data_IF_366153873972
#
_entry.id   IF_366153873972
#
_cell.length_a   1.000
_cell.length_b   1.000
_cell.length_c   1.000
_cell.angle_alpha   90.00
_cell.angle_beta   90.00
_cell.angle_gamma   90.00
#
_symmetry.space_group_name_H-M   'P 1'
#
loop_
_entity.id
_entity.type
_entity.pdbx_description
1 polymer ?
#
# COMPACT_ATOMS: atom_id res chain seq x y z
N UNK A 1 2.88 1.25 -12.38
CA UNK A 1 2.13 1.53 -13.47
C UNK A 1 1.33 0.62 -13.85
N UNK A 2 -0.08 0.92 -14.30
CA UNK A 2 -1.02 -0.30 -14.82
C UNK A 2 -0.27 0.25 -16.10
N UNK A 3 -0.38 -1.07 -17.11
CA UNK A 3 -0.03 -0.55 -18.41
C UNK A 3 -0.92 -0.14 -18.96
N UNK A 4 -0.67 1.31 -20.02
CA UNK A 4 -1.73 2.27 -20.42
C UNK A 4 -1.37 1.60 -21.62
N UNK A 5 -1.48 0.43 -22.45
CA UNK A 5 -1.96 -0.29 -23.50
C UNK A 5 -3.20 0.53 -23.64
N UNK A 6 -3.47 1.00 -24.88
CA UNK A 6 -4.52 1.43 -25.97
C UNK A 6 -5.10 0.62 -26.81
N UNK A 7 -4.64 -0.82 -26.63
CA UNK A 7 -4.80 -2.14 -27.62
C UNK A 7 -6.54 -1.80 -26.76
N UNK A 8 -7.64 -2.10 -27.75
CA UNK A 8 -9.11 -1.97 -27.30
C UNK A 8 -9.28 -3.34 -26.64
N UNK A 9 -8.72 -4.31 -26.62
CA UNK A 9 -9.41 -5.46 -25.96
C UNK A 9 -9.15 -5.45 -24.37
N UNK A 10 -7.88 -4.96 -23.79
CA UNK A 10 -7.22 -5.18 -22.48
C UNK A 10 -7.46 -3.92 -21.41
N UNK A 11 -8.03 -2.37 -22.32
CA UNK A 11 -7.67 -1.62 -21.68
C UNK A 11 -8.86 -0.66 -21.35
N UNK A 12 -8.89 -0.49 -19.88
CA UNK A 12 -9.80 0.31 -19.17
C UNK A 12 -9.72 1.84 -19.56
N UNK A 13 -8.48 2.36 -20.22
CA UNK A 13 -8.91 3.46 -20.93
C UNK A 13 -9.47 3.65 -22.01
N UNK A 14 -9.22 2.60 -22.92
CA UNK A 14 -9.79 2.29 -24.47
C UNK A 14 -11.63 2.42 -23.99
N UNK A 15 -11.91 1.53 -22.74
CA UNK A 15 -13.22 1.64 -22.42
C UNK A 15 -13.90 2.81 -22.14
N UNK A 16 -12.99 3.22 -21.70
CA UNK A 16 -13.46 4.75 -20.89
C UNK A 16 -13.85 5.23 -22.25
N UNK A 17 -13.05 5.93 -23.10
CA UNK A 17 -12.81 6.45 -24.70
C UNK A 17 -14.05 6.13 -25.25
N UNK A 18 -14.83 4.87 -25.33
CA UNK A 18 -15.51 4.06 -26.17
C UNK A 18 -17.27 4.60 -25.25
N UNK A 19 -17.50 5.10 -23.83
CA UNK A 19 -18.18 5.28 -22.75
C UNK A 19 -18.58 7.16 -23.46
N UNK A 20 -17.55 7.71 -24.03
CA UNK A 20 -17.44 9.49 -24.69
C UNK A 20 -16.69 10.34 -23.99
N UNK A 21 -15.62 9.73 -22.53
CA UNK A 21 -14.78 10.76 -22.27
C UNK A 21 -13.90 10.70 -23.07
N UNK A 22 -13.30 12.15 -23.70
CA UNK A 22 -12.59 12.15 -24.36
C UNK A 22 -10.55 12.81 -24.49
N UNK A 23 -10.91 13.03 -22.74
CA UNK A 23 -9.49 13.21 -22.03
C UNK A 23 -9.61 12.59 -20.70
N UNK A 24 -8.25 11.75 -20.62
CA UNK A 24 -7.85 11.06 -19.47
C UNK A 24 -7.08 11.61 -19.34
N UNK A 25 -6.89 11.72 -17.90
CA UNK A 25 -5.57 12.58 -16.64
C UNK A 25 -5.38 11.53 -15.45
N UNK A 26 -4.13 11.38 -15.80
CA UNK A 26 -2.96 10.17 -15.23
C UNK A 26 -2.16 11.60 -14.18
N UNK A 27 -2.58 11.43 -12.82
CA UNK A 27 -1.83 11.94 -11.90
C UNK A 27 -0.91 11.28 -11.31
N UNK A 28 0.18 11.54 -10.96
CA UNK A 28 1.42 11.50 -10.57
C UNK A 28 0.83 11.79 -8.99
N UNK A 29 1.14 11.07 -7.74
CA UNK A 29 0.43 11.96 -6.73
C UNK A 29 1.99 12.50 -6.16
N UNK A 30 1.60 13.82 -5.25
CA UNK A 30 3.10 14.39 -4.03
C UNK A 30 3.56 13.28 -3.60
N UNK A 31 4.62 13.31 -3.79
CA UNK A 31 5.45 12.75 -3.10
C UNK A 31 6.45 11.16 -3.63
N UNK A 32 5.67 11.40 -5.15
CA UNK A 32 6.98 10.22 -6.27
C UNK A 32 6.72 10.77 -7.77
N UNK A 33 7.37 9.75 -8.49
CA UNK A 33 7.56 10.19 -9.53
C UNK A 33 8.54 12.00 -9.49
N UNK A 34 8.16 12.58 -10.41
CA UNK A 34 8.25 14.38 -10.50
C UNK A 34 7.57 15.08 -9.59
N UNK A 35 6.28 14.80 -9.18
CA UNK A 35 5.55 15.62 -8.02
C UNK A 35 6.32 15.57 -6.59
N UNK A 36 7.67 16.24 -6.72
CA UNK A 36 7.64 16.62 -5.31
C UNK A 36 8.64 15.50 -4.59
N UNK A 37 9.52 14.46 -5.24
CA UNK A 37 9.69 13.12 -4.86
C UNK A 37 10.54 12.90 -3.41
N UNK A 38 9.74 12.12 -2.25
CA UNK A 38 10.44 11.76 -1.39
C UNK A 38 11.05 10.74 -1.56
N UNK A 39 12.17 10.92 -1.24
CA UNK A 39 13.85 9.84 -1.35
C UNK A 39 14.69 10.18 -0.05
N UNK A 40 15.23 9.66 0.94
CA UNK A 40 16.63 9.65 1.18
C UNK A 40 17.49 11.01 0.68
N UNK A 41 17.79 11.09 -0.74
CA UNK A 41 18.16 11.99 -1.34
C UNK A 41 17.69 13.58 -1.60
N UNK A 42 16.68 13.56 -1.60
CA UNK A 42 16.10 14.61 -1.82
C UNK A 42 15.70 15.31 -0.15
N UNK A 43 15.26 14.42 0.86
CA UNK A 43 15.48 14.79 2.09
C UNK A 43 17.14 15.53 2.76
N UNK A 44 18.12 14.78 2.27
CA UNK A 44 19.33 15.25 2.39
C UNK A 44 19.69 16.70 1.72
N UNK A 45 18.98 16.92 0.64
CA UNK A 45 19.18 18.04 0.29
C UNK A 45 18.07 19.56 0.79
N UNK A 46 17.10 19.16 1.03
CA UNK A 46 15.86 20.58 1.90
C UNK A 46 15.96 20.02 3.52
N UNK A 47 16.40 18.74 3.99
CA UNK A 47 16.83 19.14 5.54
C UNK A 47 18.03 18.69 5.96
N UNK A 48 19.08 18.78 5.66
CA UNK A 48 20.67 18.42 5.92
C UNK A 48 20.77 18.21 7.46
N UNK A 49 20.49 19.34 8.54
CA UNK A 49 20.55 19.18 10.01
C UNK A 49 19.70 17.90 10.52
N UNK A 50 18.90 16.46 9.51
CA UNK A 50 18.34 15.21 9.49
C UNK A 50 19.22 14.25 9.96
N UNK A 51 20.37 14.59 8.87
CA UNK A 51 21.77 13.79 8.64
C UNK A 51 22.64 13.81 9.70
N UNK A 52 22.81 15.23 10.26
CA UNK A 52 24.09 15.24 11.19
C UNK A 52 25.00 14.21 11.76
N UNK A 53 24.19 13.16 12.41
CA UNK A 53 24.37 11.90 13.21
C UNK A 53 24.73 10.97 12.56
N UNK A 54 24.42 10.58 11.14
CA UNK A 54 24.90 9.51 10.35
C UNK A 54 26.32 9.74 9.88
N UNK A 55 26.85 11.12 9.65
CA UNK A 55 28.30 11.70 9.90
C UNK A 55 29.26 11.50 10.54
N UNK A 56 28.69 11.39 12.05
CA UNK A 56 29.39 11.52 13.30
C UNK A 56 30.00 10.41 13.24
N UNK A 57 31.74 10.75 13.55
CA UNK A 57 33.08 9.47 13.49
C UNK A 57 32.52 9.30 14.98
N UNK A 58 32.61 8.08 15.43
CA UNK A 58 33.03 7.39 16.94
C UNK A 58 33.18 7.94 17.91
N UNK A 59 32.24 8.45 18.87
CA UNK A 59 31.92 9.20 19.88
C UNK A 59 30.48 9.78 20.00
N UNK A 60 30.21 10.08 21.69
CA UNK A 60 28.69 11.01 21.88
C UNK A 60 28.73 12.12 21.16
N UNK A 61 27.62 12.17 20.18
CA UNK A 61 27.70 13.50 19.92
C UNK A 61 26.78 14.15 20.61
N UNK A 62 27.23 16.10 20.44
CA UNK A 62 27.10 17.22 21.28
C UNK A 62 25.40 17.01 21.54
N UNK A 63 25.21 17.81 22.54
CA UNK A 63 23.81 18.05 23.14
C UNK A 63 22.85 18.53 21.75
N UNK A 64 23.92 19.87 21.29
CA UNK A 64 23.58 20.99 20.14
C UNK A 64 23.12 20.11 18.50
N UNK A 65 23.77 19.14 18.64
CA UNK A 65 24.03 18.24 17.36
C UNK A 65 22.79 17.50 17.36
N UNK A 66 22.75 16.68 18.58
CA UNK A 66 21.41 15.90 19.34
C UNK A 66 19.99 16.79 18.86
N UNK A 67 20.06 18.31 19.76
CA UNK A 67 18.83 19.26 19.06
C UNK A 67 18.34 18.92 18.19
N UNK A 68 19.66 19.88 17.00
CA UNK A 68 19.38 20.15 15.94
C UNK A 68 18.81 18.86 14.82
N UNK A 69 18.78 17.68 15.19
CA UNK A 69 18.48 16.42 14.73
C UNK A 69 17.11 16.29 15.06
N UNK A 70 16.72 16.37 16.04
CA UNK A 70 15.29 16.10 16.83
C UNK A 70 14.62 17.53 16.14
N UNK A 71 14.41 18.67 15.81
CA UNK A 71 13.97 19.85 15.51
C UNK A 71 13.92 19.34 13.86
N UNK A 72 15.20 18.90 13.26
CA UNK A 72 14.84 18.55 11.53
C UNK A 72 14.01 17.58 11.50
N UNK A 73 13.79 16.53 12.60
CA UNK A 73 13.14 15.61 12.60
C UNK A 73 11.31 15.91 12.66
N UNK A 74 10.87 16.76 13.51
CA UNK A 74 9.93 16.97 13.67
C UNK A 74 9.50 18.27 12.51
N UNK A 75 10.22 18.84 11.61
CA UNK A 75 10.05 19.41 10.69
C UNK A 75 9.84 18.66 9.26
N UNK A 76 10.65 17.67 9.07
CA UNK A 76 10.52 16.31 8.26
C UNK A 76 9.28 15.85 8.58
N UNK A 77 8.80 15.48 9.50
CA UNK A 77 7.63 14.62 10.07
C UNK A 77 6.53 15.31 9.57
N UNK A 78 6.53 16.53 10.07
CA UNK A 78 5.41 17.82 9.62
C UNK A 78 5.29 18.02 8.05
N UNK A 79 6.48 17.78 7.22
CA UNK A 79 6.50 18.14 6.34
C UNK A 79 5.30 16.86 5.46
N UNK A 80 6.11 15.87 5.47
CA UNK A 80 5.92 14.19 5.39
C UNK A 80 4.10 14.00 5.48
N UNK A 81 3.93 14.47 6.39
CA UNK A 81 2.48 14.59 6.99
C UNK A 81 0.86 15.23 6.27
N UNK A 82 2.17 16.13 4.95
CA UNK A 82 1.49 16.91 3.48
C UNK A 82 0.91 15.80 2.76
N UNK A 83 1.38 14.70 2.72
CA UNK A 83 1.42 13.98 1.31
C UNK A 83 0.69 12.98 1.34
N UNK A 84 -0.47 12.99 2.48
CA UNK A 84 -2.05 12.28 2.60
C UNK A 84 -2.91 12.31 1.80
N UNK A 85 -3.89 11.67 1.53
CA UNK A 85 -5.09 11.66 0.75
C UNK A 85 -5.85 12.66 0.74
N UNK A 86 -5.98 13.55 1.31
CA UNK A 86 -6.48 15.08 1.81
C UNK A 86 -5.93 16.20 1.10
N UNK A 87 -4.80 16.00 0.83
CA UNK A 87 -3.44 16.92 -0.03
C UNK A 87 -3.91 16.24 -1.26
N UNK A 88 -3.71 15.25 -1.62
CA UNK A 88 -3.79 14.46 -3.14
C UNK A 88 -5.12 14.96 -3.78
N UNK A 89 -6.41 14.96 -3.36
CA UNK A 89 -7.27 15.26 -3.54
C UNK A 89 -7.52 16.75 -3.99
N UNK A 90 -7.19 17.58 -3.50
CA UNK A 90 -6.80 19.27 -3.51
C UNK A 90 -6.22 18.95 -4.39
N UNK A 91 -4.71 18.76 -4.66
CA UNK A 91 -3.66 18.51 -5.92
C UNK A 91 -4.82 18.40 -7.19
N UNK A 92 -5.82 17.61 -7.04
CA UNK A 92 -6.36 16.67 -8.45
C UNK A 92 -7.57 17.62 -8.95
N UNK A 93 -7.99 18.56 -7.51
CA UNK A 93 -9.27 19.46 -8.20
C UNK A 93 -8.15 21.07 -8.23
N UNK A 94 -7.06 21.23 -8.05
CA UNK A 94 -6.48 22.68 -8.82
C UNK A 94 -5.64 22.22 -10.06
N UNK A 95 -5.13 21.04 -10.65
CA UNK A 95 -5.00 20.55 -11.58
C UNK A 95 -6.62 20.44 -12.45
N UNK A 96 -7.92 20.41 -12.09
CA UNK A 96 -9.14 19.96 -12.44
C UNK A 96 -9.25 21.12 -12.84
N UNK A 97 -9.43 22.75 -12.19
CA UNK A 97 -9.89 23.70 -12.52
C UNK A 97 -8.68 24.33 -13.76
N UNK A 98 -7.46 24.49 -13.22
CA UNK A 98 -6.50 24.40 -14.43
C UNK A 98 -6.85 23.76 -15.84
N UNK A 99 -7.66 23.05 -16.28
CA UNK A 99 -6.91 21.83 -16.93
C UNK A 99 -8.60 22.37 -17.81
N UNK A 100 -9.59 22.57 -17.01
CA UNK A 100 -10.79 22.98 -17.23
C UNK A 100 -11.52 24.64 -17.54
N UNK A 101 -10.35 25.42 -16.69
CA UNK A 101 -10.97 26.80 -17.21
C UNK A 101 -10.37 27.37 -18.52
N UNK A 102 -11.74 27.62 -19.49
CA UNK A 102 -12.15 28.55 -20.64
C UNK A 102 -10.85 29.72 -19.72
N UNK A 103 -10.49 30.16 -20.72
CA UNK A 103 -9.26 31.78 -20.50
C UNK A 103 -10.10 32.57 -20.18
N UNK A 104 -11.36 33.03 -20.73
CA UNK A 104 -11.88 34.78 -20.94
C UNK A 104 -13.76 34.44 -20.29
N UNK A 105 -13.85 33.23 -20.10
CA UNK A 105 -15.57 33.25 -19.22
C UNK A 105 -15.76 33.04 -17.95
N UNK A 106 -16.26 33.80 -17.52
CA UNK A 106 -17.06 33.12 -16.01
C UNK A 106 -17.35 32.33 -15.31
N UNK A 107 -17.18 31.63 -14.50
CA UNK A 107 -17.36 29.90 -13.90
C UNK A 107 -18.91 30.38 -13.22
N UNK A 108 -20.42 29.79 -14.00
CA UNK A 108 -21.45 29.91 -13.40
C UNK A 108 -21.86 28.68 -12.67
N UNK A 109 -21.24 27.35 -12.89
CA UNK A 109 -22.07 25.95 -12.54
C UNK A 109 -20.79 25.50 -12.39
N UNK A 110 -20.96 24.59 -11.67
CA UNK A 110 -20.02 23.55 -11.08
C UNK A 110 -19.64 22.62 -11.79
N UNK A 111 -18.51 22.50 -12.15
CA UNK A 111 -17.25 21.44 -13.16
C UNK A 111 -17.11 20.17 -12.63
N UNK A 112 -17.41 19.28 -11.90
CA UNK A 112 -16.61 18.17 -10.97
C UNK A 112 -16.00 17.20 -12.39
N UNK A 113 -15.33 16.81 -12.34
CA UNK A 113 -14.81 15.64 -13.28
C UNK A 113 -15.67 14.80 -13.62
N UNK A 114 -15.76 13.99 -14.88
CA UNK A 114 -16.89 13.10 -15.27
C UNK A 114 -16.57 11.59 -14.53
N UNK A 115 -15.14 11.23 -14.28
CA UNK A 115 -15.24 10.15 -13.47
C UNK A 115 -14.19 10.44 -12.91
N UNK A 116 -14.24 9.70 -12.04
CA UNK A 116 -12.72 8.93 -11.09
C UNK A 116 -12.72 7.94 -10.59
N UNK A 117 -11.59 6.88 -11.15
CA UNK A 117 -10.85 5.59 -10.98
C UNK A 117 -10.08 5.18 -10.39
N UNK A 118 -9.93 4.71 -9.02
CA UNK A 118 -9.22 4.00 -8.48
C UNK A 118 -8.77 2.63 -7.91
N UNK A 119 -7.94 2.54 -7.92
CA UNK A 119 -6.96 1.24 -7.65
C UNK A 119 -6.21 1.10 -6.47
N UNK A 120 -6.88 0.65 -5.17
CA UNK A 120 -5.96 0.34 -3.75
C UNK A 120 -5.72 1.86 -2.99
N UNK A 121 -4.68 1.87 -2.55
CA UNK A 121 -4.42 3.60 -2.44
C UNK A 121 -5.49 4.79 -2.61
N UNK A 122 -5.22 4.49 -4.40
CA UNK A 122 -6.01 5.44 -4.81
C UNK A 122 -7.86 5.53 -4.92
N UNK A 123 -7.81 4.24 -4.68
CA UNK A 123 -9.47 4.49 -4.36
C UNK A 123 -9.73 4.84 -2.60
N UNK A 124 -8.67 4.86 -2.13
CA UNK A 124 -8.78 5.45 -0.83
C UNK A 124 -9.02 7.24 -1.16
N UNK A 125 -8.04 7.65 -1.89
CA UNK A 125 -8.18 8.71 -1.99
C UNK A 125 -9.96 9.30 -3.32
N UNK A 126 -10.18 8.42 -3.84
CA UNK A 126 -11.48 8.44 -3.78
C UNK A 126 -12.62 8.61 -3.01
N UNK A 127 -12.63 8.11 -1.76
CA UNK A 127 -12.98 8.06 -0.85
C UNK A 127 -12.96 9.27 -0.36
N UNK A 128 -11.91 9.77 -0.09
CA UNK A 128 -11.28 10.95 0.61
C UNK A 128 -12.18 12.50 -0.25
N UNK A 129 -12.10 12.36 -2.00
CA UNK A 129 -13.30 12.92 -2.64
C UNK A 129 -14.17 12.76 -2.21
N UNK A 130 -14.93 11.80 -1.90
CA UNK A 130 -16.77 12.00 -2.14
C UNK A 130 -16.76 12.02 -0.12
N UNK A 131 -15.81 12.35 0.62
CA UNK A 131 -15.75 13.03 2.28
C UNK A 131 -15.60 14.78 2.22
N UNK A 132 -14.76 15.47 1.36
CA UNK A 132 -14.34 16.76 1.46
C UNK A 132 -14.77 17.56 -0.08
N UNK A 133 -15.28 17.07 -0.76
CA UNK A 133 -15.47 17.92 -2.04
C UNK A 133 -17.14 18.62 -2.17
N UNK A 134 -17.14 19.47 -2.13
CA UNK A 134 -18.46 19.70 -2.55
C UNK A 134 -19.11 19.20 -3.69
N UNK A 135 -18.47 19.01 -4.66
CA UNK A 135 -19.31 18.42 -5.50
C UNK A 135 -18.22 18.14 -6.66
N UNK A 136 -18.42 16.53 -6.07
CA UNK A 136 -17.26 15.33 -6.58
C UNK A 136 -17.47 15.24 -7.63
N UNK A 137 -16.77 13.91 -8.37
CA UNK A 137 -16.76 13.46 -9.67
C UNK A 137 -17.99 13.03 -9.82
N UNK A 138 -18.81 13.23 -11.07
CA UNK A 138 -19.90 12.28 -11.63
C UNK A 138 -20.41 10.98 -11.14
N UNK A 139 -19.11 10.36 -11.59
CA UNK A 139 -19.01 8.64 -11.65
C UNK A 139 -17.74 8.75 -10.24
N UNK A 140 -17.35 7.72 -9.50
CA UNK A 140 -16.53 7.16 -8.77
C UNK A 140 -16.32 5.97 -9.32
N UNK A 141 -15.78 4.78 -9.19
CA UNK A 141 -15.17 3.66 -9.76
C UNK A 141 -14.21 3.33 -8.58
N UNK A 142 -14.19 2.12 -8.44
CA UNK A 142 -13.10 1.55 -7.02
C UNK A 142 -12.72 -0.08 -7.58
N UNK A 143 -11.52 -0.17 -7.38
CA UNK A 143 -10.85 -1.16 -7.59
C UNK A 143 -10.03 -1.77 -6.87
N UNK A 144 -10.73 -2.86 -5.48
CA UNK A 144 -9.87 -3.17 -4.45
C UNK A 144 -9.10 -2.17 -3.50
N UNK A 145 -10.13 -0.77 -3.25
CA UNK A 145 -10.07 0.36 -2.88
C UNK A 145 -11.09 0.96 -2.05
N UNK A 146 -11.86 0.37 -1.14
CA UNK A 146 -12.45 0.64 -0.06
C UNK A 146 -11.82 0.46 1.05
N UNK A 147 -11.14 1.80 1.21
CA UNK A 147 -10.69 2.41 2.92
C UNK A 147 -11.48 1.43 4.05
N UNK A 148 -10.86 0.94 4.73
CA UNK A 148 -11.41 0.37 6.16
C UNK A 148 -11.61 1.41 7.41
N UNK A 149 -12.33 2.38 6.85
CA UNK A 149 -12.23 3.83 7.41
C UNK A 149 -12.95 3.57 8.92
N UNK A 150 -13.99 2.73 9.20
CA UNK A 150 -14.94 2.14 10.19
C UNK A 150 -14.39 0.65 11.16
N UNK A 151 -12.59 0.58 10.68
CA UNK A 151 -11.99 -0.27 11.53
C UNK A 151 -10.69 0.32 11.97
N UNK A 152 -10.51 -0.23 13.21
CA UNK A 152 -9.04 -0.05 13.55
C UNK A 152 -7.81 -0.31 12.88
N UNK A 153 -6.95 0.60 12.33
CA UNK A 153 -5.62 0.03 11.88
C UNK A 153 -5.10 -1.43 12.37
N UNK A 154 -5.03 -1.87 13.85
CA UNK A 154 -4.13 -2.68 14.40
C UNK A 154 -5.29 -3.95 14.36
N UNK A 155 -6.53 -3.45 13.69
CA UNK A 155 -7.78 -4.56 13.98
C UNK A 155 -7.88 -5.02 12.09
N UNK A 156 -7.82 -4.29 11.77
CA UNK A 156 -7.56 -4.33 10.10
C UNK A 156 -6.12 -5.12 9.48
N UNK A 157 -5.09 -5.07 10.01
CA UNK A 157 -3.82 -5.79 10.31
C UNK A 157 -3.87 -7.46 10.61
N UNK A 158 -4.85 -7.32 11.72
CA UNK A 158 -5.16 -8.62 12.68
C UNK A 158 -5.62 -9.85 11.79
N UNK A 159 -6.17 -9.00 11.16
CA UNK A 159 -7.31 -9.91 9.44
C UNK A 159 -6.58 -10.05 8.99
N UNK A 160 -5.71 -9.27 8.40
CA UNK A 160 -5.14 -9.35 6.92
C UNK A 160 -3.86 -10.03 7.43
N UNK A 161 -3.26 -10.28 8.47
CA UNK A 161 -2.17 -11.09 8.71
C UNK A 161 -2.90 -12.40 8.41
N UNK A 162 -3.81 -12.99 8.87
CA UNK A 162 -4.77 -14.13 8.35
C UNK A 162 -4.67 -14.74 7.37
N UNK A 163 -5.27 -13.31 6.38
CA UNK A 163 -5.70 -13.40 4.81
C UNK A 163 -4.16 -13.78 4.57
N UNK A 164 -2.91 -13.03 4.63
CA UNK A 164 -1.88 -13.46 4.74
C UNK A 164 -1.48 -15.32 5.01
N UNK A 165 -1.57 -15.22 5.87
CA UNK A 165 -1.35 -16.76 6.41
C UNK A 165 -1.94 -17.92 5.14
N UNK A 166 -3.34 -17.88 5.13
CA UNK A 166 -3.91 -18.35 3.90
C UNK A 166 -3.60 -18.25 2.77
N UNK A 167 -2.76 -17.55 2.41
CA UNK A 167 -2.38 -17.31 1.20
C UNK A 167 -0.92 -18.11 0.87
N UNK A 168 -0.09 -17.36 1.99
CA UNK A 168 0.78 -18.68 2.12
C UNK A 168 0.90 -19.87 1.96
N UNK A 169 -0.33 -20.60 2.76
CA UNK A 169 -0.88 -21.88 3.19
C UNK A 169 -0.88 -22.90 1.69
N UNK A 170 -1.35 -21.86 0.74
CA UNK A 170 -2.34 -22.21 -0.63
C UNK A 170 -0.71 -22.15 -1.71
N UNK A 171 0.16 -21.37 -1.32
CA UNK A 171 1.45 -21.21 -1.90
C UNK A 171 2.25 -22.35 -1.83
N UNK A 172 2.32 -22.84 -0.67
CA UNK A 172 2.92 -24.26 -0.17
C UNK A 172 2.36 -25.59 -0.43
N UNK A 173 0.72 -25.82 -0.78
CA UNK A 173 0.22 -26.55 -1.17
C UNK A 173 0.56 -27.37 -2.56
N UNK A 174 0.52 -25.84 -3.51
CA UNK A 174 1.06 -26.10 -4.54
C UNK A 174 2.82 -26.32 -5.26
N UNK A 175 3.55 -25.57 -4.12
CA UNK A 175 5.06 -25.50 -4.23
C UNK A 175 5.54 -26.91 -3.01
N UNK A 176 5.20 -27.87 -2.54
CA UNK A 176 5.36 -27.85 -1.07
C UNK A 176 6.86 -27.99 -0.84
N UNK A 177 7.61 -28.62 -1.90
CA UNK A 177 9.25 -28.52 -1.89
C UNK A 177 9.79 -27.57 -1.30
N UNK A 178 9.21 -26.42 -1.43
CA UNK A 178 9.69 -24.68 -0.76
C UNK A 178 9.57 -24.43 0.35
N UNK A 179 8.84 -25.13 1.35
CA UNK A 179 8.49 -25.23 2.74
C UNK A 179 9.97 -25.63 3.39
N UNK A 180 10.74 -26.49 2.73
CA UNK A 180 11.78 -26.97 3.65
C UNK A 180 13.47 -26.31 3.27
N UNK A 181 13.14 -25.76 1.93
CA UNK A 181 14.00 -24.85 1.27
C UNK A 181 14.16 -23.27 2.04
N UNK A 182 12.91 -23.06 2.10
CA UNK A 182 11.97 -21.33 2.94
C UNK A 182 13.18 -21.46 4.58
N UNK A 183 12.76 -22.66 4.90
CA UNK A 183 13.28 -22.85 6.23
C UNK A 183 14.86 -22.60 6.21
N UNK A 184 15.74 -23.61 5.51
CA UNK A 184 16.88 -23.20 4.89
C UNK A 184 17.23 -21.66 4.90
N UNK A 185 17.00 -21.09 3.92
CA UNK A 185 17.08 -19.74 3.80
C UNK A 185 17.33 -18.79 5.15
N UNK A 186 15.65 -19.07 5.30
CA UNK A 186 15.39 -18.06 6.67
C UNK A 186 16.70 -18.62 7.84
N UNK A 187 16.97 -19.91 8.46
CA UNK A 187 17.63 -20.38 8.85
C UNK A 187 19.54 -20.06 8.74
N UNK A 188 19.78 -19.71 7.48
CA UNK A 188 20.96 -19.31 7.34
C UNK A 188 20.94 -17.95 7.47
N UNK A 189 20.05 -16.76 7.04
CA UNK A 189 20.32 -15.40 7.11
C UNK A 189 20.14 -15.30 8.65
N UNK A 190 19.27 -15.78 9.46
CA UNK A 190 19.64 -15.52 11.07
C UNK A 190 20.89 -16.08 11.17
N UNK A 191 21.73 -16.73 11.02
CA UNK A 191 23.00 -16.78 11.52
C UNK A 191 24.13 -15.88 10.71
N UNK A 192 23.43 -15.53 9.54
CA UNK A 192 24.71 -14.70 8.70
C UNK A 192 23.90 -13.84 7.42
N UNK A 193 23.19 -12.36 8.33
CA UNK A 193 22.74 -11.52 6.94
C UNK A 193 23.54 -11.73 5.65
N UNK A 194 23.35 -11.18 4.80
CA UNK A 194 23.54 -10.73 3.45
C UNK A 194 23.83 -9.34 2.84
N UNK A 195 24.76 -9.05 2.51
CA UNK A 195 25.18 -7.37 1.65
C UNK A 195 24.28 -7.65 0.41
N UNK A 196 23.55 -6.33 0.13
CA UNK A 196 22.99 -6.85 -1.09
C UNK A 196 23.64 -5.30 -2.10
N UNK A 197 23.75 -6.22 -3.47
CA UNK A 197 24.71 -5.07 -4.36
C UNK A 197 24.30 -3.68 -4.29
N UNK A 198 22.98 -3.04 -4.69
CA UNK A 198 22.75 -1.97 -4.15
C UNK A 198 22.94 -0.91 -2.84
N UNK A 199 22.98 -2.02 -1.79
CA UNK A 199 23.12 -1.35 -0.36
C UNK A 199 22.35 -2.32 0.57
N UNK A 200 22.12 -1.85 1.85
CA UNK A 200 21.30 -2.93 2.58
C UNK A 200 21.92 -4.15 2.87
N UNK A 201 21.04 -4.89 3.90
CA UNK A 201 21.29 -5.93 3.89
C UNK A 201 20.44 -7.01 4.56
N UNK A 202 20.48 -8.18 3.28
CA UNK A 202 19.35 -8.98 3.09
C UNK A 202 19.56 -9.70 4.72
N UNK A 203 18.38 -9.73 5.37
CA UNK A 203 18.22 -10.40 6.75
C UNK A 203 16.83 -11.19 6.61
N UNK A 204 17.11 -12.52 7.57
CA UNK A 204 15.45 -12.96 7.51
C UNK A 204 14.40 -12.37 7.37
N UNK A 205 14.40 -11.82 8.06
CA UNK A 205 12.66 -10.77 8.04
C UNK A 205 12.60 -9.61 6.84
N UNK A 206 13.71 -9.52 6.14
CA UNK A 206 13.81 -8.74 5.08
C UNK A 206 12.92 -9.91 3.56
N UNK A 207 13.89 -11.14 3.65
CA UNK A 207 13.32 -12.05 2.86
C UNK A 207 12.25 -12.30 3.28
N UNK A 208 11.88 -12.59 4.37
CA UNK A 208 10.36 -12.90 4.43
C UNK A 208 8.98 -11.80 3.42
N UNK A 209 9.70 -10.62 3.65
CA UNK A 209 9.01 -9.39 3.21
C UNK A 209 8.38 -9.56 1.59
N UNK A 210 9.48 -10.77 0.86
CA UNK A 210 9.01 -11.15 -0.18
C UNK A 210 7.33 -11.37 -0.46
N UNK A 211 7.08 -11.53 0.66
CA UNK A 211 5.75 -12.33 1.19
C UNK A 211 4.66 -11.37 0.17
N UNK A 212 4.87 -9.97 -0.16
CA UNK A 212 4.25 -9.11 -0.53
C UNK A 212 3.45 -9.36 -2.22
N UNK A 213 4.31 -10.05 -2.39
CA UNK A 213 4.16 -10.87 -3.97
C UNK A 213 3.01 -11.87 -4.37
N UNK A 214 2.54 -12.82 -2.96
CA UNK A 214 1.65 -13.80 -3.20
C UNK A 214 -0.15 -13.14 -3.02
N UNK A 215 -0.21 -11.97 -2.82
CA UNK A 215 -1.31 -11.21 -3.13
C UNK A 215 -1.60 -10.45 -4.66
N UNK A 216 -0.71 -10.93 -5.41
CA UNK A 216 -0.55 -10.21 -6.63
C UNK A 216 -1.15 -10.87 -7.98
N UNK A 217 -0.48 -11.00 -9.16
CA UNK A 217 -0.85 -11.05 -9.76
C UNK A 217 -0.95 -13.05 -10.12
N UNK A 218 -1.89 -13.70 -11.24
CA UNK A 218 -2.35 -15.47 -11.45
C UNK A 218 -1.25 -15.98 -11.36
N UNK A 219 0.58 -15.05 -11.86
CA UNK A 219 1.65 -15.92 -12.05
C UNK A 219 2.46 -15.95 -10.98
N UNK A 220 2.00 -14.98 -9.50
CA UNK A 220 2.88 -14.73 -8.59
C UNK A 220 3.43 -15.63 -7.86
N UNK A 221 2.60 -17.29 -7.58
CA UNK A 221 3.07 -18.17 -7.08
C UNK A 221 4.55 -19.18 -7.56
N UNK A 222 4.01 -19.32 -9.53
CA UNK A 222 5.12 -19.73 -9.98
C UNK A 222 6.40 -18.73 -10.42
N UNK A 223 6.30 -17.27 -10.35
CA UNK A 223 7.14 -16.54 -9.98
C UNK A 223 7.89 -16.87 -8.64
N UNK A 224 7.83 -16.84 -7.51
CA UNK A 224 7.96 -16.71 -6.23
C UNK A 224 8.65 -18.44 -6.43
N UNK A 225 7.88 -19.53 -6.43
CA UNK A 225 8.36 -20.80 -6.58
C UNK A 225 9.87 -20.99 -7.39
N UNK A 226 9.67 -19.96 -8.75
CA UNK A 226 11.46 -19.93 -9.68
C UNK A 226 11.98 -19.33 -8.98
N UNK A 227 12.16 -18.41 -8.03
CA UNK A 227 12.92 -17.89 -7.38
C UNK A 227 13.79 -18.20 -6.29
N UNK A 228 12.48 -18.89 -5.31
CA UNK A 228 13.20 -19.67 -4.66
C UNK A 228 13.94 -21.10 -5.32
N UNK A 229 13.47 -21.69 -5.96
CA UNK A 229 14.19 -23.33 -6.50
C UNK A 229 15.68 -22.32 -6.80
N UNK A 230 15.72 -21.25 -7.38
CA UNK A 230 17.07 -20.68 -7.69
C UNK A 230 17.94 -20.01 -6.83
N UNK A 231 18.00 -19.89 -5.41
CA UNK A 231 17.89 -18.99 -4.20
C UNK A 231 19.40 -19.27 -4.11
N UNK A 232 19.89 -20.80 -4.29
CA UNK A 232 21.06 -21.08 -4.14
C UNK A 232 21.61 -21.66 -4.80
N UNK A 233 23.10 -22.44 -4.45
CA UNK A 233 23.70 -22.58 -5.79
C UNK A 233 23.30 -24.38 -5.34
N UNK A 234 23.24 -25.15 -4.55
CA UNK A 234 22.51 -26.56 -4.54
C UNK A 234 21.27 -26.67 -3.09
N UNK A 235 21.13 -27.62 -3.07
CA UNK A 235 19.66 -27.88 -2.42
C UNK A 235 20.54 -27.74 -0.73
N UNK A 236 22.01 -28.21 -0.63
CA UNK A 236 22.34 -29.05 0.31
C UNK A 236 22.50 -28.20 1.73
N UNK A 237 23.72 -27.18 0.32
CA UNK A 237 24.25 -26.15 1.18
C UNK A 237 24.26 -24.68 0.55
N UNK A 238 23.36 -23.96 1.77
CA UNK A 238 23.06 -22.00 1.22
C UNK A 238 23.99 -21.04 1.17
N UNK A 239 24.70 -20.91 -0.24
CA UNK A 239 25.06 -20.43 -0.98
C UNK A 239 24.35 -19.63 -1.93
N UNK A 240 23.88 -18.41 -1.53
CA UNK A 240 23.21 -17.35 -2.09
C UNK A 240 23.56 -17.20 -3.56
N UNK A 241 22.91 -17.63 -4.73
CA UNK A 241 23.22 -17.20 -5.82
C UNK A 241 23.52 -15.71 -6.21
N UNK A 242 24.36 -14.95 -7.10
CA UNK A 242 24.12 -13.37 -7.49
C UNK A 242 23.08 -12.81 -7.90
N UNK A 243 22.42 -14.14 -8.59
CA UNK A 243 21.01 -13.23 -9.80
C UNK A 243 20.02 -13.55 -8.51
N UNK A 244 20.12 -14.38 -7.48
CA UNK A 244 19.10 -14.38 -6.44
C UNK A 244 19.04 -12.78 -5.85
N UNK A 245 20.50 -12.88 -5.00
CA UNK A 245 20.94 -11.51 -4.59
C UNK A 245 20.27 -10.05 -4.95
N UNK A 246 20.60 -10.19 -6.37
CA UNK A 246 20.36 -9.06 -7.63
C UNK A 246 18.77 -8.49 -7.62
N UNK A 247 18.08 -10.25 -7.58
CA UNK A 247 17.08 -10.19 -7.50
C UNK A 247 16.39 -9.42 -6.50
N UNK A 248 16.54 -9.88 -5.47
CA UNK A 248 16.17 -9.87 -3.53
C UNK A 248 16.11 -8.05 -3.88
N UNK A 249 16.75 -7.28 -4.13
CA UNK A 249 17.75 -5.95 -4.47
C UNK A 249 16.78 -5.30 -5.07
N UNK A 250 15.78 -5.66 -6.66
CA UNK A 250 14.94 -5.13 -7.43
C UNK A 250 13.53 -5.51 -7.13
N UNK A 251 13.15 -6.39 -6.36
CA UNK A 251 11.98 -6.90 -5.94
C UNK A 251 11.30 -6.52 -4.67
N UNK A 252 11.82 -5.43 -3.86
CA UNK A 252 11.61 -4.85 -2.72
C UNK A 252 11.89 -3.17 -2.84
N UNK A 253 11.01 -2.80 -3.59
CA UNK A 253 10.86 -1.48 -4.02
C UNK A 253 10.89 0.15 -2.71
N UNK A 254 11.40 -0.27 -1.66
CA UNK A 254 11.45 0.34 -0.08
C UNK A 254 12.91 1.08 -0.91
N UNK A 255 13.76 0.54 -1.48
CA UNK A 255 14.59 1.55 -1.77
C UNK A 255 14.43 2.42 -3.03
N UNK A 256 13.50 2.00 -4.14
CA UNK A 256 13.40 3.07 -5.12
C UNK A 256 12.08 3.95 -4.88
N UNK A 257 11.08 3.40 -3.79
CA UNK A 257 10.07 4.19 -3.52
C UNK A 257 9.96 4.51 -1.99
N UNK A 258 10.28 5.06 -1.09
CA UNK A 258 10.60 4.89 0.48
C UNK A 258 9.80 5.95 0.61
N UNK A 259 9.00 6.57 -0.23
CA UNK A 259 7.77 6.93 0.40
C UNK A 259 7.06 6.36 0.95
N UNK A 260 7.07 4.94 0.25
CA UNK A 260 5.62 3.66 0.81
C UNK A 260 6.01 3.23 2.25
N UNK A 261 7.12 3.00 2.84
CA UNK A 261 7.51 3.26 3.98
C UNK A 261 6.61 4.08 4.90
N UNK A 262 7.34 5.29 4.90
CA UNK A 262 6.83 6.40 5.97
C UNK A 262 4.97 6.40 5.73
N UNK A 263 4.77 6.47 5.10
CA UNK A 263 3.65 7.13 4.67
C UNK A 263 2.49 5.92 4.57
N UNK A 264 2.77 4.38 4.80
CA UNK A 264 1.63 3.03 4.45
C UNK A 264 0.76 3.25 5.66
N UNK A 265 1.27 3.31 6.91
CA UNK A 265 0.20 3.51 7.87
C UNK A 265 -0.43 4.44 7.98
N UNK A 266 -0.22 5.72 7.43
CA UNK A 266 -0.81 6.94 7.86
C UNK A 266 -2.05 6.64 6.75
N UNK A 267 -2.51 6.16 5.43
CA UNK A 267 -3.69 5.98 5.27
C UNK A 267 -4.92 5.38 6.35
N UNK A 268 -4.78 4.96 7.28
CA UNK A 268 -5.42 4.72 8.33
C UNK A 268 -5.51 5.83 9.58
N UNK A 269 -4.90 6.68 10.08
CA UNK A 269 -4.98 7.99 10.83
C UNK A 269 -5.97 9.11 9.98
N UNK A 270 -7.04 8.43 10.67
CA UNK A 270 -8.70 9.87 10.67
C UNK A 270 -8.90 11.00 11.49
N UNK A 271 -8.02 11.62 11.90
CA UNK A 271 -8.37 12.14 13.10
C UNK A 271 -8.17 12.03 14.31
N UNK A 272 -7.81 12.83 15.02
CA UNK A 272 -7.24 12.26 16.48
C UNK A 272 -8.30 11.48 17.20
N UNK A 273 -9.45 10.96 17.05
CA UNK A 273 -10.26 10.67 17.95
C UNK A 273 -10.41 9.11 17.11
N UNK A 274 -9.78 9.05 16.30
CA UNK A 274 -9.99 7.88 15.25
C UNK A 274 -8.79 7.42 14.38
N UNK A 275 -8.26 6.24 15.07
CA UNK A 275 -7.25 5.65 14.55
C UNK A 275 -5.75 5.88 14.12
N UNK A 276 -5.84 7.28 15.27
CA UNK A 276 -4.25 8.10 15.48
C UNK A 276 -4.34 7.98 17.05
N UNK A 277 -2.70 7.29 17.51
CA UNK A 277 -1.95 6.75 16.49
C UNK A 277 -1.89 5.22 15.83
N UNK A 278 -1.57 5.07 14.75
CA UNK A 278 -1.15 4.04 14.23
C UNK A 278 -0.40 2.76 14.68
N UNK A 279 0.95 3.43 15.53
CA UNK A 279 1.54 3.03 16.86
C UNK A 279 2.14 1.71 16.12
N UNK A 280 2.17 1.47 14.63
CA UNK A 280 3.45 0.68 14.02
C UNK A 280 2.11 -0.88 14.02
N UNK A 281 0.90 -0.31 13.47
CA UNK A 281 -0.39 -1.29 13.80
C UNK A 281 0.19 -2.57 13.32
N UNK A 282 0.60 -2.55 11.76
CA UNK A 282 0.96 -4.16 11.19
C UNK A 282 2.08 -5.07 12.14
N UNK A 283 3.17 -4.23 12.71
CA UNK A 283 3.97 -4.96 13.75
C UNK A 283 3.76 -5.70 14.34
N UNK A 284 2.64 -4.61 15.64
CA UNK A 284 2.51 -5.15 16.80
C UNK A 284 1.22 -6.06 16.57
N UNK A 285 0.33 -6.11 15.60
CA UNK A 285 -0.49 -7.39 15.35
C UNK A 285 0.34 -8.53 14.98
N UNK A 286 1.62 -8.08 14.08
CA UNK A 286 2.25 -9.74 14.24
C UNK A 286 3.01 -10.22 15.56
N UNK A 287 3.08 -9.07 16.41
CA UNK A 287 3.87 -9.84 17.43
C UNK A 287 3.11 -10.04 18.74
N UNK A 288 1.45 -9.83 18.29
CA UNK A 288 0.61 -10.32 19.04
C UNK A 288 -0.03 -11.87 18.81
N UNK A 289 0.31 -12.04 17.82
CA UNK A 289 -0.16 -13.19 16.52
C UNK A 289 1.06 -14.38 16.66
N UNK A 290 2.25 -13.74 17.08
CA UNK A 290 3.21 -14.37 17.44
C UNK A 290 3.82 -14.92 18.55
N UNK A 291 3.37 -14.28 19.78
CA UNK A 291 3.14 -14.72 21.02
C UNK A 291 2.27 -15.58 21.38
N UNK A 292 1.63 -15.35 20.59
CA UNK A 292 -0.32 -16.43 20.93
C UNK A 292 -0.28 -17.83 20.07
N UNK A 293 0.04 -17.75 19.18
CA UNK A 293 0.28 -18.71 17.86
C UNK A 293 1.98 -18.85 17.26
N UNK A 294 2.62 -19.81 17.48
CA UNK A 294 4.31 -20.71 17.21
C UNK A 294 3.97 -20.50 15.52
N UNK A 295 2.48 -20.43 15.21
CA UNK A 295 2.76 -20.83 13.44
C UNK A 295 3.41 -19.57 13.07
N UNK A 296 2.87 -18.18 13.57
CA UNK A 296 3.23 -16.98 12.59
C UNK A 296 4.82 -16.58 13.60
N UNK A 297 5.41 -17.58 14.46
CA UNK A 297 6.99 -17.23 14.96
C UNK A 297 7.75 -17.87 13.77
N UNK A 298 8.54 -16.87 12.98
CA UNK A 298 9.32 -17.51 12.15
C UNK A 298 10.65 -18.40 12.40
N UNK A 299 11.12 -17.80 13.75
CA UNK A 299 12.12 -18.39 13.95
C UNK A 299 12.04 -19.59 14.74
N UNK A 300 10.74 -19.85 15.38
CA UNK A 300 10.62 -20.79 15.40
C UNK A 300 9.99 -22.60 14.58
N UNK A 301 9.47 -21.67 14.04
CA UNK A 301 8.80 -22.29 12.68
C UNK A 301 10.15 -22.77 12.00
N UNK A 302 10.75 -22.11 11.28
CA UNK A 302 12.09 -21.88 10.70
C UNK A 302 13.27 -23.15 11.38
N UNK A 303 13.10 -23.25 12.47
CA UNK A 303 13.99 -24.39 12.99
C UNK A 303 13.59 -25.44 13.33
N UNK A 304 12.29 -25.84 13.10
CA UNK A 304 11.91 -27.27 12.45
C UNK A 304 12.20 -27.61 11.23
N UNK A 305 13.20 -28.21 10.62
CA UNK A 305 13.50 -27.91 9.11
C UNK A 305 12.97 -29.19 8.63
N UNK A 306 12.98 -30.49 9.43
CA UNK A 306 12.28 -31.53 8.96
C UNK A 306 10.73 -31.96 9.22
N UNK A 307 9.78 -30.77 9.92
CA UNK A 307 8.66 -30.74 9.90
C UNK A 307 8.01 -30.02 8.63
N UNK A 308 7.71 -30.47 7.68
CA UNK A 308 6.85 -30.08 6.66
C UNK A 308 5.30 -29.76 7.12
N UNK A 309 5.10 -29.65 8.24
CA UNK A 309 3.92 -29.10 8.64
C UNK A 309 3.35 -28.13 9.39
N UNK A 310 4.88 -27.52 9.67
CA UNK A 310 4.70 -25.78 10.18
C UNK A 310 5.50 -25.08 9.46
N UNK A 311 5.29 -25.05 7.94
CA UNK A 311 6.11 -23.39 7.43
C UNK A 311 6.25 -22.57 7.60
N UNK A 312 7.21 -22.30 6.99
CA UNK A 312 7.43 -20.89 7.57
C UNK A 312 6.81 -19.95 6.52
N UNK A 313 6.18 -19.15 7.54
CA UNK A 313 5.17 -17.74 6.47
C UNK A 313 6.10 -16.51 6.53
N UNK A 314 5.64 -16.24 4.82
CA UNK A 314 5.90 -15.03 4.28
C UNK A 314 5.09 -13.58 4.60
N UNK A 315 5.75 -12.15 5.09
CA UNK A 315 4.80 -11.56 5.71
C UNK A 315 3.91 -10.97 4.11
N UNK A 316 2.84 -10.13 4.75
CA UNK A 316 2.26 -9.39 3.09
C UNK A 316 2.80 -8.04 3.30
N UNK A 317 1.90 -7.29 3.30
CA UNK A 317 1.85 -5.88 2.70
C UNK A 317 1.81 -5.20 4.19
N UNK A 318 2.85 -5.37 4.80
CA UNK A 318 3.38 -4.43 6.06
C UNK A 318 5.00 -4.02 6.24
N UNK A 319 4.44 -2.75 6.69
CA UNK A 319 5.80 -2.11 7.57
C UNK A 319 6.10 -2.28 8.66
N UNK A 320 7.67 -2.46 9.23
CA UNK A 320 7.87 -2.52 10.53
C UNK A 320 9.10 -1.45 10.86
N UNK A 321 9.59 -1.46 12.56
CA UNK A 321 10.16 -0.26 12.23
C UNK A 321 11.25 -0.69 12.45
N UNK A 322 12.14 -2.15 12.54
CA UNK A 322 13.10 -2.55 11.75
C UNK A 322 13.68 -1.95 10.32
N UNK A 323 12.63 -2.01 9.05
CA UNK A 323 12.98 -2.06 7.87
C UNK A 323 14.11 -0.84 8.65
N UNK A 324 14.16 0.73 8.60
CA UNK A 324 15.82 1.26 8.33
C UNK A 324 17.08 0.64 8.87
N UNK A 325 16.80 -0.65 9.54
CA UNK A 325 17.99 -1.66 9.55
C UNK A 325 18.66 -2.21 8.19
N UNK A 326 17.68 -2.72 7.80
CA UNK A 326 17.69 -4.04 6.40
C UNK A 326 17.68 -3.08 4.77
N UNK A 327 17.21 -1.69 4.91
CA UNK A 327 16.93 -1.33 3.75
C UNK A 327 17.93 0.32 3.54
N UNK A 328 19.06 0.38 2.45
CA UNK A 328 19.68 1.82 2.36
C UNK A 328 18.97 3.06 2.68
N UNK A 329 18.13 3.34 1.43
CA UNK A 329 17.21 4.71 1.18
C UNK A 329 16.45 4.83 2.59
N UNK A 330 16.27 3.56 3.88
CA UNK A 330 15.27 4.25 4.98
C UNK A 330 16.59 3.96 6.28
N UNK A 331 17.69 4.15 5.95
CA UNK A 331 18.27 4.23 7.15
C UNK A 331 19.24 5.26 7.60
N UNK A 332 19.53 5.90 8.41
CA UNK A 332 19.62 7.11 9.50
C UNK A 332 19.15 7.37 10.35
N UNK A 333 20.05 7.98 11.36
CA UNK A 333 19.24 7.89 12.68
C UNK A 333 18.06 9.12 12.37
N UNK A 334 18.27 10.23 11.83
CA UNK A 334 17.20 10.69 11.87
C UNK A 334 16.32 10.63 10.74
N UNK A 335 15.90 9.61 9.99
CA UNK A 335 15.08 8.76 9.11
C UNK A 335 14.64 7.89 10.11
N UNK A 336 15.40 7.16 10.85
CA UNK A 336 14.38 6.13 12.18
C UNK A 336 13.38 7.33 12.98
N UNK A 337 13.99 8.23 13.47
CA UNK A 337 12.98 9.08 14.11
C UNK A 337 11.63 9.55 13.26
N UNK A 338 12.10 10.23 12.51
CA UNK A 338 10.78 10.02 11.46
C UNK A 338 9.85 9.35 11.16
N UNK A 339 10.58 7.99 10.94
CA UNK A 339 9.65 6.50 11.04
C UNK A 339 8.65 6.73 12.18
N UNK A 340 9.66 6.61 13.37
CA UNK A 340 8.64 6.49 14.99
C UNK A 340 7.62 7.97 15.16
N UNK A 341 8.34 8.96 14.63
CA UNK A 341 7.04 9.99 15.02
C UNK A 341 6.10 9.82 14.17
N UNK A 342 6.11 9.80 12.78
CA UNK A 342 4.64 9.27 12.18
C UNK A 342 3.95 8.32 12.55
N UNK A 343 4.65 7.23 13.09
CA UNK A 343 3.96 6.13 13.81
C UNK A 343 3.25 6.39 15.15
N UNK A 344 3.81 7.66 15.87
CA UNK A 344 3.13 7.93 16.92
C UNK A 344 2.81 8.91 17.01
N UNK A 345 2.43 9.32 15.85
CA UNK A 345 1.77 10.59 15.80
C UNK A 345 -0.01 10.74 15.93
N UNK A 346 -0.54 11.75 16.75
CA UNK A 346 -1.79 11.29 17.51
C UNK A 346 -2.81 12.78 16.71
N UNK A 347 -2.34 13.54 15.83
CA UNK A 347 -2.95 14.55 15.75
C UNK A 347 -2.86 14.35 14.40
N UNK A 348 -3.32 13.22 13.42
CA UNK A 348 -4.03 13.51 12.10
C UNK A 348 -4.89 14.33 12.07
N UNK A 349 -5.14 15.10 10.77
CA UNK A 349 -6.18 15.14 10.40
C UNK A 349 -7.23 14.46 10.14
N UNK A 350 -8.64 14.68 9.85
CA UNK A 350 -9.64 13.69 9.36
C UNK A 350 -9.80 13.50 8.04
N UNK A 351 -9.51 12.17 7.54
CA UNK A 351 -9.93 12.04 5.93
C UNK A 351 -11.21 11.75 5.19
N UNK A 352 -11.45 11.17 6.08
CA UNK A 352 -12.86 10.95 5.80
C UNK A 352 -14.12 11.34 6.92
N UNK A 353 -15.16 11.67 6.14
CA UNK A 353 -16.44 12.80 6.51
C UNK A 353 -17.65 11.20 5.81
N UNK A 354 -18.19 9.95 6.42
CA UNK A 354 -19.37 9.36 6.05
C UNK A 354 -20.67 10.08 5.91
N UNK A 355 -21.18 10.88 6.33
CA UNK A 355 -22.04 11.97 6.15
C UNK A 355 -22.07 12.27 5.13
N UNK A 356 -21.13 12.94 5.13
CA UNK A 356 -21.08 13.79 3.22
C UNK A 356 -20.91 12.81 2.48
N UNK A 357 -20.38 11.48 2.77
CA UNK A 357 -20.31 10.81 1.52
C UNK A 357 -21.91 10.09 1.34
N UNK A 358 -22.55 9.89 2.31
CA UNK A 358 -24.20 9.37 2.04
C UNK A 358 -24.70 10.30 1.48
N UNK A 359 -24.25 11.82 1.84
CA UNK A 359 -25.50 13.10 1.39
C UNK A 359 -25.38 13.19 -0.41
N UNK A 360 -23.79 13.35 -1.00
CA UNK A 360 -23.73 12.90 -2.38
C UNK A 360 -23.69 12.11 -3.10
N UNK A 361 -23.93 10.85 -2.25
CA UNK A 361 -24.32 9.86 -2.94
C UNK A 361 -26.04 9.03 -3.27
N UNK A 362 -26.49 9.56 -1.97
CA UNK A 362 -27.99 9.57 -2.57
C UNK A 362 -28.83 10.63 -3.06
N UNK A 363 -28.40 12.17 -2.95
CA UNK A 363 -28.54 13.48 -3.56
C UNK A 363 -28.59 13.34 -5.43
N UNK A 364 -27.71 11.98 -5.41
CA UNK A 364 -27.27 11.97 -7.27
C UNK A 364 -26.11 12.76 -7.85
N UNK A 365 -25.51 13.84 -6.72
CA UNK A 365 -24.16 14.57 -7.24
C UNK A 365 -23.58 13.94 -7.58
N UNK A 366 -23.04 12.39 -6.97
CA UNK A 366 -22.12 11.48 -7.74
C UNK A 366 -22.61 10.04 -7.96
N UNK A 367 -22.34 9.02 -8.71
CA UNK A 367 -22.95 7.51 -8.31
C UNK A 367 -21.38 6.52 -8.19
N UNK A 368 -21.51 5.49 -7.45
CA UNK A 368 -20.20 4.98 -7.19
C UNK A 368 -20.28 3.40 -7.70
N UNK A 369 -19.36 2.43 -7.87
CA UNK A 369 -19.22 1.08 -7.96
C UNK A 369 -18.15 0.79 -7.71
N UNK A 370 -18.06 -0.46 -6.89
CA UNK A 370 -16.71 -0.87 -6.49
C UNK A 370 -16.33 -2.32 -7.27
N UNK A 371 -15.34 -2.71 -7.10
CA UNK A 371 -14.86 -4.23 -7.48
C UNK A 371 -13.97 -4.65 -5.79
N UNK A 372 -14.67 -5.67 -5.53
CA UNK A 372 -13.95 -5.80 -3.78
C UNK A 372 -13.35 -7.14 -4.05
N UNK A 373 -12.49 -8.02 -3.89
CA UNK A 373 -11.93 -8.89 -3.82
C UNK A 373 -12.09 -10.00 -2.93
N UNK A 374 -12.63 -10.61 -3.24
CA UNK A 374 -13.17 -12.31 -1.74
C UNK A 374 -11.73 -12.09 -0.78
N UNK A 375 -10.90 -12.36 -1.34
CA UNK A 375 -9.74 -13.01 -0.70
C UNK A 375 -8.37 -11.76 -1.09
N UNK A 376 -8.41 -10.59 -0.90
CA UNK A 376 -7.72 -9.44 -0.79
C UNK A 376 -6.59 -9.84 -0.11
N UNK A 377 -5.44 -9.64 -0.18
CA UNK A 377 -4.47 -9.99 0.83
C UNK A 377 -3.71 -8.21 1.02
N UNK A 378 -4.29 -6.95 0.29
CA UNK A 378 -3.96 -5.55 1.32
C UNK A 378 -4.86 -5.27 1.49
N UNK A 379 -6.45 -5.36 0.91
CA UNK A 379 -7.65 -4.84 1.76
C UNK A 379 -8.33 -5.41 2.17
N UNK A 380 -8.24 -5.30 3.57
CA UNK A 380 -9.24 -6.22 4.10
C UNK A 380 -11.47 -6.14 3.68
N UNK A 381 -11.71 -7.70 3.54
CA UNK A 381 -12.87 -7.87 2.91
C UNK A 381 -13.54 -7.11 3.46
N UNK A 382 -13.77 -7.92 4.77
CA UNK A 382 -15.35 -7.27 5.99
C UNK A 382 -15.00 -6.37 6.23
N UNK A 383 -14.07 -5.37 6.51
CA UNK A 383 -13.79 -3.83 7.24
C UNK A 383 -14.70 -3.32 5.57
N UNK A 384 -14.28 -3.49 4.41
CA UNK A 384 -14.64 -3.33 3.05
C UNK A 384 -16.23 -2.87 3.34
N UNK A 385 -16.71 -4.24 3.61
CA UNK A 385 -18.15 -4.45 3.35
C UNK A 385 -18.47 -3.53 4.47
N UNK A 386 -17.94 -3.55 5.77
CA UNK A 386 -18.83 -2.69 7.31
C UNK A 386 -18.86 -1.21 6.41
N UNK A 387 -17.62 -0.61 5.29
CA UNK A 387 -18.07 0.43 5.31
C UNK A 387 -19.02 0.98 4.02
N UNK A 388 -19.72 -0.27 3.36
CA UNK A 388 -20.85 -0.20 2.44
C UNK A 388 -22.23 -0.87 2.50
N UNK A 389 -22.30 -1.28 4.26
CA UNK A 389 -23.40 -1.85 4.22
C UNK A 389 -24.84 -1.26 4.28
N UNK A 390 -25.95 -1.56 4.36
CA UNK A 390 -27.02 -0.24 4.65
C UNK A 390 -26.78 0.36 6.17
N UNK A 391 -26.74 1.53 5.63
CA UNK A 391 -26.51 2.66 6.73
C UNK A 391 -25.29 3.55 6.90
N UNK A 392 -24.34 2.71 6.21
CA UNK A 392 -23.03 3.24 6.12
C UNK A 392 -22.55 3.71 5.36
N UNK A 393 -21.42 4.46 5.11
CA UNK A 393 -20.65 5.38 4.38
C UNK A 393 -21.20 5.60 2.96
N UNK A 394 -20.83 4.24 2.53
CA UNK A 394 -20.91 4.08 1.02
C UNK A 394 -22.53 2.74 0.48
N UNK A 395 -23.01 3.13 1.61
CA UNK A 395 -24.51 2.23 1.29
C UNK A 395 -25.10 2.33 -0.08
N UNK A 396 -25.03 3.16 -0.69
CA UNK A 396 -25.29 3.65 -2.14
C UNK A 396 -24.21 3.30 -3.58
N UNK A 397 -22.89 2.78 -2.70
CA UNK A 397 -22.18 2.35 -3.64
C UNK A 397 -22.53 0.81 -4.48
N UNK A 398 -22.64 0.37 -5.65
CA UNK A 398 -22.52 -0.83 -6.25
C UNK A 398 -21.07 -1.39 -5.85
N UNK A 399 -21.78 -2.73 -5.35
CA UNK A 399 -20.59 -4.01 -5.30
C UNK A 399 -20.45 -4.96 -6.33
N UNK A 400 -19.78 -4.99 -6.27
CA UNK A 400 -19.14 -6.21 -7.34
C UNK A 400 -17.87 -7.03 -6.57
N UNK A 401 -18.69 -8.23 -5.80
CA UNK A 401 -17.54 -9.07 -4.93
C UNK A 401 -17.66 -10.07 -5.80
N UNK A 402 -15.91 -10.30 -5.91
CA UNK A 402 -15.37 -11.23 -6.71
C UNK A 402 -14.30 -12.16 -6.24
N UNK A 403 -14.13 -13.25 -6.54
CA UNK A 403 -13.12 -13.97 -6.60
C UNK A 403 -12.05 -14.54 -7.87
N UNK A 404 -12.92 -14.43 -9.06
CA UNK A 404 -12.34 -14.42 -10.15
C UNK A 404 -10.88 -13.41 -10.56
N UNK A 405 -10.63 -12.53 -9.56
CA UNK A 405 -9.49 -11.71 -9.47
C UNK A 405 -9.08 -11.44 -8.23
N UNK A 406 -7.92 -11.60 -7.75
CA UNK A 406 -6.67 -11.21 -7.07
C UNK A 406 -6.82 -9.32 -7.09
N UNK A 407 -5.89 -9.11 -6.11
CA UNK A 407 -6.02 -6.68 -5.78
C UNK A 407 -5.70 -6.32 -7.42
N UNK A 408 -4.73 -7.20 -8.16
CA UNK A 408 -4.49 -6.55 -9.46
C UNK A 408 -5.50 -6.97 -10.39
N UNK A 409 -6.66 -6.92 -10.29
CA UNK A 409 -7.86 -7.37 -11.28
C UNK A 409 -7.54 -6.04 -12.19
N UNK A 410 -7.50 -5.12 -12.16
CA UNK A 410 -7.78 -3.85 -12.99
C UNK A 410 -6.83 -4.04 -13.78
N UNK A 411 -5.78 -4.46 -13.44
CA UNK A 411 -4.37 -4.81 -14.54
C UNK A 411 -4.41 -6.13 -15.27
N UNK A 412 -5.23 -6.57 -14.76
CA UNK A 412 -4.77 -8.25 -15.51
C UNK A 412 -6.40 -8.14 -16.38
N UNK A 413 -7.47 -7.34 -16.09
CA UNK A 413 -8.93 -7.50 -16.92
C UNK A 413 -9.51 -6.06 -16.90
N UNK A 414 -8.48 -5.16 -17.38
CA UNK A 414 -9.01 -3.34 -17.10
C UNK A 414 -10.46 -2.90 -18.08
N UNK A 415 -10.65 -3.69 -19.08
CA UNK A 415 -11.85 -3.33 -19.81
C UNK A 415 -13.18 -4.08 -19.53
N UNK A 416 -12.93 -4.94 -18.90
CA UNK A 416 -14.05 -6.03 -18.43
C UNK A 416 -14.06 -5.09 -17.19
N UNK A 417 -13.52 -4.69 -16.34
CA UNK A 417 -13.64 -4.05 -14.74
C UNK A 417 -14.08 -3.30 -14.94
N UNK A 418 -13.50 -2.44 -16.05
CA UNK A 418 -14.44 -0.80 -16.02
C UNK A 418 -15.74 -0.82 -16.88
N UNK A 419 -15.92 -1.47 -17.49
CA UNK A 419 -17.59 -1.60 -18.35
C UNK A 419 -18.35 -2.20 -17.26
N UNK A 420 -18.29 -3.24 -16.23
CA UNK A 420 -18.68 -3.77 -15.53
C UNK A 420 -19.03 -2.72 -14.11
N UNK A 421 -18.24 -1.97 -13.93
CA UNK A 421 -18.23 -0.61 -12.58
C UNK A 421 -18.88 -0.01 -13.11
N UNK A 422 -18.56 0.67 -14.61
CA UNK A 422 -19.07 2.10 -15.30
C UNK A 422 -21.26 2.01 -15.27
N UNK A 423 -21.38 0.44 -15.79
CA UNK A 423 -22.61 -0.39 -16.27
C UNK A 423 -23.48 -0.02 -14.57
N UNK A 424 -22.79 -0.80 -14.19
CA UNK A 424 -23.14 -1.10 -12.68
C UNK A 424 -23.26 0.49 -12.10
N UNK A 425 -22.77 1.54 -11.90
CA UNK A 425 -23.01 3.17 -11.78
C UNK A 425 -24.12 3.70 -12.53
N UNK A 426 -23.83 3.32 -13.80
CA UNK A 426 -24.88 4.22 -14.84
C UNK A 426 -26.16 3.69 -14.44
N UNK A 427 -26.48 2.42 -14.29
CA UNK A 427 -27.31 1.83 -14.42
C UNK A 427 -27.83 0.65 -15.43
N UNK A 428 -26.90 0.71 -16.45
CA UNK A 428 -26.45 -0.05 -17.67
C UNK A 428 -26.64 -1.66 -17.17
N UNK A 429 -25.88 -1.98 -16.15
CA UNK A 429 -25.96 -2.85 -15.62
C UNK A 429 -26.94 -3.54 -14.41
N UNK A 430 -27.77 -4.22 -13.88
CA UNK A 430 -28.71 -4.17 -13.00
C UNK A 430 -27.86 -5.18 -11.92
N UNK A 431 -27.35 -5.11 -10.97
CA UNK A 431 -26.77 -5.69 -9.58
C UNK A 431 -28.18 -6.80 -9.27
N UNK A 432 -27.99 -7.63 -8.86
CA UNK A 432 -29.20 -8.76 -7.77
C UNK A 432 -28.59 -7.56 -6.50
N UNK A 433 -30.00 -7.61 -5.67
CA UNK A 433 -29.70 -6.51 -4.47
C UNK A 433 -29.26 -7.07 -3.45
#
# INVERSE_FOLDING_TARGET
>A
MVSLGFSKEASWAASAMDQGYNRIVLMDQRGTGRSTPLTKQTLELQFPDLFLLDEAKEGEPSEEVTAKVEQAAKEVTDYMSKFRADNIVKDAEDIKEALMMPADEPVTEPRPWGLSMGQSFGGFCTMTYLSTIEHPPRICLLTGGIAPMLTPAFDAYTSLWKTCQERNLRYYEMYPGDIRRVKQIVQSLLKQPMKLPSGGTLTARRFLMLGIALGGSPSAFATFHSMIATATLSDDTVVFTRAFLKYMDSAQSFDDHPIYFWLHESIYGDGSDRNSPTNWAAHRAYEALAASNKEFDYQYTSSQVDDDSQPTLFFGEHVFPFMPEDFAELSGVGLTKVANNLASKTDWGPLYDGEHMRKVLSNGSCKAAAAVYHEDMYVDFDAAMKVAKRGAPLEKCKLWVSNEYQHSGLRDNGANIFEKLYGMATGGIRTPS
#
